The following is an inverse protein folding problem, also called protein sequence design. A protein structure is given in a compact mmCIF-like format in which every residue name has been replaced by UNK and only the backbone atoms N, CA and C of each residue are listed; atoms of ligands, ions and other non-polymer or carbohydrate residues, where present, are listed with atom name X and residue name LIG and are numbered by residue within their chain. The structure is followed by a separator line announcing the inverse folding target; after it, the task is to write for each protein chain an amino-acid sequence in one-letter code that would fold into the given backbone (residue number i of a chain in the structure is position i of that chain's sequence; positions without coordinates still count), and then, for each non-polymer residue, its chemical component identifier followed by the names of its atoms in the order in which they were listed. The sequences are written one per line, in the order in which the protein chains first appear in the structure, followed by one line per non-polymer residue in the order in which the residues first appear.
data_IF_738665258946
#
_entry.id   IF_738665258946
#
_cell.length_a   1.000
_cell.length_b   1.000
_cell.length_c   1.000
_cell.angle_alpha   90.00
_cell.angle_beta   90.00
_cell.angle_gamma   90.00
#
_symmetry.space_group_name_H-M   'P 1'
#
loop_
_entity.id
_entity.type
_entity.pdbx_description
1 polymer ?
#
# COMPACT_ATOMS: atom_id res chain seq x y z
N UNK A 1 -12.95 -21.13 -9.11
CA UNK A 1 -12.26 -19.99 -10.47
C UNK A 1 -13.56 -19.09 -9.89
N UNK A 2 -12.62 -17.94 -9.79
CA UNK A 2 -13.23 -16.51 -9.61
C UNK A 2 -13.76 -16.18 -10.85
N UNK A 3 -15.19 -16.03 -11.51
CA UNK A 3 -15.25 -15.52 -12.78
C UNK A 3 -14.68 -14.12 -12.68
N UNK A 4 -13.21 -13.87 -12.94
CA UNK A 4 -12.74 -12.13 -13.31
C UNK A 4 -14.28 -11.30 -13.94
N UNK A 5 -14.73 -10.71 -13.53
CA UNK A 5 -15.83 -9.85 -14.63
C UNK A 5 -15.16 -8.59 -15.09
N UNK A 6 -15.21 -8.55 -16.55
CA UNK A 6 -14.33 -7.31 -17.17
C UNK A 6 -14.84 -5.77 -16.81
N UNK A 7 -15.24 -5.73 -15.78
CA UNK A 7 -15.70 -4.11 -15.79
C UNK A 7 -15.62 -3.54 -14.61
N UNK A 8 -14.47 -4.96 -13.23
CA UNK A 8 -15.19 -4.87 -12.06
C UNK A 8 -13.37 -3.76 -11.48
N UNK A 9 -13.95 -2.55 -10.85
CA UNK A 9 -12.45 -1.84 -10.36
C UNK A 9 -11.60 -2.13 -9.84
N UNK A 10 -10.43 -2.29 -9.88
CA UNK A 10 -8.93 -3.27 -9.06
C UNK A 10 -8.15 -2.14 -8.39
N UNK A 11 -7.53 -2.64 -7.43
CA UNK A 11 -6.96 -1.39 -6.75
C UNK A 11 -5.53 -2.44 -5.95
N UNK A 12 -4.28 -1.83 -7.01
CA UNK A 12 -3.05 -3.03 -6.36
C UNK A 12 -2.32 -2.74 -5.13
N UNK A 13 -1.76 -3.41 -4.32
CA UNK A 13 -0.90 -2.63 -2.99
C UNK A 13 0.09 -3.50 -3.23
N UNK A 14 1.12 -3.17 -2.88
CA UNK A 14 2.62 -3.58 -2.79
C UNK A 14 3.47 -3.32 -1.49
N UNK A 15 3.63 -4.41 -0.70
CA UNK A 15 4.60 -4.84 0.41
C UNK A 15 5.94 -4.97 0.05
N UNK A 16 6.66 -4.00 -0.64
CA UNK A 16 8.38 -4.19 -1.54
C UNK A 16 9.30 -4.66 -0.13
N UNK A 17 9.96 -5.46 -0.85
CA UNK A 17 11.32 -6.11 0.07
C UNK A 17 12.64 -5.02 -0.49
N UNK A 18 13.65 -4.78 0.23
CA UNK A 18 14.78 -3.78 -0.09
C UNK A 18 15.22 -4.98 -0.94
N UNK A 19 15.57 -6.10 -0.18
CA UNK A 19 16.53 -7.11 -0.85
C UNK A 19 15.44 -8.17 -2.09
N UNK A 20 16.16 -8.77 -3.82
CA UNK A 20 15.79 -9.49 -4.49
C UNK A 20 16.05 -10.56 -3.97
N UNK A 21 16.75 -11.07 -2.70
CA UNK A 21 16.49 -12.63 -1.95
C UNK A 21 15.42 -12.80 -1.13
N UNK A 22 14.77 -11.85 -1.25
CA UNK A 22 13.32 -11.71 -0.14
C UNK A 22 12.12 -11.64 -1.38
N UNK A 23 11.28 -12.34 -0.65
CA UNK A 23 9.86 -12.02 -1.95
C UNK A 23 9.20 -10.90 -1.76
N UNK A 24 8.37 -10.32 -2.22
CA UNK A 24 7.60 -8.84 -1.41
C UNK A 24 6.48 -9.11 -1.94
N UNK A 25 5.05 -8.78 -0.96
CA UNK A 25 4.03 -9.18 -0.90
C UNK A 25 2.78 -8.38 -2.18
N UNK A 26 1.86 -8.63 -2.62
CA UNK A 26 1.01 -8.35 -3.05
C UNK A 26 -0.08 -8.44 -2.91
N UNK A 27 -1.24 -7.54 -3.52
CA UNK A 27 -2.55 -7.89 -3.22
C UNK A 27 -3.37 -6.99 -4.14
N UNK A 28 -4.44 -7.77 -4.48
CA UNK A 28 -5.33 -7.22 -5.62
C UNK A 28 -7.06 -6.89 -4.36
N UNK A 29 -7.00 -5.84 -4.12
CA UNK A 29 -8.39 -5.61 -3.76
C UNK A 29 -9.40 -5.40 -4.91
N UNK A 30 -10.86 -5.87 -4.78
CA UNK A 30 -11.78 -5.79 -5.64
C UNK A 30 -13.14 -4.87 -5.21
N UNK A 31 -13.59 -3.68 -6.18
CA UNK A 31 -14.28 -3.03 -5.77
C UNK A 31 -15.30 -3.16 -4.75
N UNK A 32 -15.64 -4.97 -4.71
CA UNK A 32 -16.95 -5.88 -3.82
C UNK A 32 -16.35 -6.05 -2.85
N UNK A 33 -14.85 -5.63 -2.53
CA UNK A 33 -13.89 -6.02 -1.15
C UNK A 33 -13.33 -7.48 -1.25
N UNK A 34 -13.80 -8.34 -2.28
CA UNK A 34 -12.80 -8.99 -2.45
C UNK A 34 -11.11 -9.20 -2.68
N UNK A 35 -10.10 -9.62 -2.44
CA UNK A 35 -8.90 -9.18 -1.71
C UNK A 35 -8.02 -10.75 -2.41
N UNK A 36 -7.11 -11.25 -3.79
CA UNK A 36 -6.76 -11.75 -3.79
C UNK A 36 -5.14 -11.61 -3.47
N UNK A 37 -4.73 -12.36 -3.19
CA UNK A 37 -2.90 -11.95 -2.55
C UNK A 37 -2.03 -12.75 -3.23
N UNK A 38 -0.61 -13.06 -2.55
CA UNK A 38 0.47 -13.50 -3.65
C UNK A 38 1.69 -12.76 -3.49
N UNK A 39 2.67 -13.73 -3.32
CA UNK A 39 4.08 -13.10 -3.51
C UNK A 39 4.79 -13.00 -4.86
N UNK A 40 5.74 -11.96 -5.36
CA UNK A 40 7.01 -12.80 -6.15
C UNK A 40 8.32 -11.83 -5.83
N UNK A 41 9.22 -12.88 -6.62
CA UNK A 41 10.66 -12.22 -5.92
C UNK A 41 11.34 -11.48 -7.57
N UNK A 42 10.72 -11.17 -8.84
CA UNK A 42 11.48 -10.34 -9.58
C UNK A 42 10.51 -9.16 -9.73
N UNK A 43 10.88 -7.79 -10.17
CA UNK A 43 9.76 -7.27 -11.03
C UNK A 43 9.23 -7.04 -11.54
N UNK A 44 9.93 -7.86 -12.18
CA UNK A 44 8.94 -8.01 -13.98
C UNK A 44 7.67 -8.86 -13.37
N UNK A 45 8.02 -10.16 -12.52
CA UNK A 45 6.53 -10.85 -12.04
C UNK A 45 5.39 -9.57 -11.77
N UNK A 46 6.14 -9.02 -11.15
CA UNK A 46 4.98 -7.46 -10.49
C UNK A 46 4.64 -6.93 -11.76
N UNK A 47 5.20 -6.57 -12.57
CA UNK A 47 4.94 -5.48 -13.64
C UNK A 47 3.77 -6.47 -14.45
N UNK A 48 4.07 -8.02 -14.81
CA UNK A 48 3.12 -9.03 -15.52
C UNK A 48 1.69 -9.15 -14.38
N UNK A 49 2.00 -8.87 -13.14
CA UNK A 49 0.76 -9.15 -12.31
C UNK A 49 0.02 -7.63 -12.63
N UNK A 50 0.78 -6.42 -12.62
CA UNK A 50 -0.24 -5.05 -12.48
C UNK A 50 -0.62 -5.32 -13.97
N UNK A 51 -0.16 -5.76 -15.08
CA UNK A 51 -0.96 -5.61 -16.60
C UNK A 51 -2.16 -6.66 -16.52
N UNK A 52 -2.19 -7.96 -15.90
CA UNK A 52 -3.40 -8.64 -15.72
C UNK A 52 -4.03 -8.23 -14.96
N UNK A 53 -4.21 -7.99 -14.04
CA UNK A 53 -5.24 -7.24 -13.33
C UNK A 53 -5.81 -5.60 -13.67
N UNK A 54 -4.93 -4.84 -14.26
CA UNK A 54 -5.00 -3.54 -14.85
C UNK A 54 -5.99 -2.50 -13.59
N UNK A 55 -5.03 -2.27 -12.98
CA UNK A 55 -5.80 -1.77 -11.61
C UNK A 55 -5.72 -0.14 -11.62
N UNK A 56 -6.70 0.80 -11.23
CA UNK A 56 -7.06 1.98 -11.20
C UNK A 56 -5.43 2.62 -10.80
N UNK A 57 -5.11 2.22 -9.75
CA UNK A 57 -3.88 2.60 -9.49
C UNK A 57 -2.58 1.47 -8.52
N UNK A 58 -1.49 1.67 -8.01
CA UNK A 58 -0.23 0.93 -7.68
C UNK A 58 -0.35 2.15 -6.82
N UNK A 59 -0.35 1.36 -5.65
CA UNK A 59 0.04 1.73 -4.22
C UNK A 59 1.69 0.85 -3.53
N UNK A 60 2.57 1.47 -3.59
CA UNK A 60 3.95 0.82 -3.01
C UNK A 60 4.16 1.51 -1.37
N UNK A 61 4.56 0.17 -0.55
CA UNK A 61 4.85 0.35 0.58
C UNK A 61 6.33 0.87 0.24
N UNK A 62 6.41 2.16 0.06
CA UNK A 62 8.05 2.39 0.25
C UNK A 62 8.38 3.66 -0.28
N UNK A 63 8.97 4.74 0.26
CA UNK A 63 9.47 6.02 -0.76
C UNK A 63 10.06 6.11 -1.46
N UNK A 64 8.83 6.69 -2.55
CA UNK A 64 9.43 7.31 -4.18
C UNK A 64 10.30 8.21 -4.13
N UNK A 65 10.83 9.06 -3.23
CA UNK A 65 11.62 9.87 -3.72
C UNK A 65 12.43 10.02 -2.29
N UNK A 66 13.87 10.64 -2.68
CA UNK A 66 14.95 10.85 -1.52
C UNK A 66 14.71 12.71 -0.49
N UNK A 67 15.34 12.82 0.42
CA UNK A 67 15.04 13.97 0.68
C UNK A 67 15.97 14.71 -0.18
N UNK A 68 15.79 16.09 -0.23
CA UNK A 68 16.20 17.48 -1.03
C UNK A 68 17.45 17.69 -0.41
N UNK A 69 16.97 18.30 0.78
CA UNK A 69 17.69 18.37 1.78
C UNK A 69 17.56 17.60 3.18
N UNK A 70 18.85 17.66 3.91
CA UNK A 70 19.06 16.75 5.10
C UNK A 70 18.59 15.46 5.23
N UNK A 71 18.38 14.82 6.22
CA UNK A 71 18.60 13.48 6.51
C UNK A 71 17.12 12.78 6.40
N UNK A 72 15.81 13.69 6.55
CA UNK A 72 14.54 13.12 6.47
C UNK A 72 13.46 14.07 5.26
N UNK A 73 12.76 13.87 4.66
CA UNK A 73 11.59 14.28 3.73
C UNK A 73 10.86 15.03 4.85
N UNK A 74 10.00 16.44 4.04
CA UNK A 74 8.95 16.73 4.91
C UNK A 74 7.91 15.93 5.05
N UNK A 75 7.56 15.06 4.39
CA UNK A 75 6.48 13.42 4.67
C UNK A 75 6.82 13.10 5.85
N UNK A 76 7.98 12.48 6.43
CA UNK A 76 8.57 11.84 7.22
C UNK A 76 8.45 12.72 8.43
N UNK A 77 8.39 14.26 8.48
CA UNK A 77 8.13 15.49 9.46
C UNK A 77 6.84 15.70 9.67
N UNK A 78 5.89 15.74 9.07
CA UNK A 78 4.37 15.68 9.09
C UNK A 78 3.78 14.42 9.24
N UNK A 79 4.10 13.08 9.05
CA UNK A 79 4.08 12.00 9.97
C UNK A 79 3.87 11.86 11.50
N UNK A 80 5.22 12.44 11.86
CA UNK A 80 5.27 12.83 13.06
C UNK A 80 4.10 13.53 13.99
N UNK A 81 4.34 14.41 13.34
CA UNK A 81 3.50 15.46 13.89
C UNK A 81 1.79 14.91 13.76
N UNK A 82 1.46 13.65 13.18
CA UNK A 82 0.39 12.86 12.97
C UNK A 82 0.74 11.60 14.27
N UNK A 83 1.52 11.54 14.83
CA UNK A 83 2.03 10.79 15.92
C UNK A 83 2.65 9.23 15.04
N UNK A 84 2.74 9.50 14.20
CA UNK A 84 3.16 8.08 13.26
C UNK A 84 4.57 8.33 12.76
N UNK A 85 5.31 7.22 13.24
CA UNK A 85 6.88 7.01 13.02
C UNK A 85 7.02 6.39 12.07
N UNK A 86 7.82 6.76 10.70
CA UNK A 86 8.76 6.65 9.33
C UNK A 86 10.29 6.66 9.91
N UNK A 87 10.71 6.08 9.10
CA UNK A 87 11.71 6.13 9.09
C UNK A 87 12.54 6.71 7.45
N UNK A 88 13.95 7.44 7.82
CA UNK A 88 14.15 8.46 6.88
C UNK A 88 14.78 7.14 5.41
N UNK A 89 14.59 7.82 4.10
CA UNK A 89 14.77 6.70 3.03
C UNK A 89 16.42 6.92 2.73
N UNK A 90 16.56 7.32 3.83
CA UNK A 90 18.92 7.15 3.65
C UNK A 90 18.89 6.64 4.85
N UNK A 91 18.15 6.09 5.83
CA UNK A 91 18.54 5.11 6.77
C UNK A 91 18.87 3.79 5.96
N UNK A 92 19.93 3.07 6.67
CA UNK A 92 20.32 1.79 6.30
C UNK A 92 19.17 0.57 6.13
N UNK A 93 18.96 -0.11 5.07
CA UNK A 93 17.85 -0.94 4.73
C UNK A 93 16.93 -0.24 3.49
N UNK A 94 16.29 0.97 4.16
CA UNK A 94 15.42 1.97 3.12
C UNK A 94 16.24 2.29 1.90
N UNK A 95 17.77 2.54 2.41
CA UNK A 95 18.20 3.40 0.68
C UNK A 95 17.55 2.58 -0.40
N UNK A 96 18.17 0.88 -0.39
CA UNK A 96 18.26 0.33 -1.42
C UNK A 96 16.45 -0.34 -1.66
N UNK A 97 15.71 0.15 -1.03
CA UNK A 97 13.72 0.23 -0.77
C UNK A 97 13.77 1.17 -1.22
N UNK A 98 14.09 2.39 -1.49
CA UNK A 98 13.92 3.47 -2.34
C UNK A 98 14.67 3.81 -3.37
N UNK A 99 15.48 3.18 -3.54
CA UNK A 99 16.11 2.86 -5.39
C UNK A 99 15.07 1.87 -6.01
N UNK A 100 14.74 0.72 -5.21
CA UNK A 100 14.02 0.00 -6.14
C UNK A 100 12.81 0.53 -6.38
N UNK A 101 12.48 0.55 -5.31
CA UNK A 101 10.89 1.52 -5.60
C UNK A 101 10.79 2.57 -6.61
N UNK A 102 11.69 3.63 -6.58
CA UNK A 102 11.68 4.67 -7.68
C UNK A 102 12.00 3.71 -9.20
N UNK A 103 12.76 3.31 -9.05
CA UNK A 103 12.78 2.06 -10.79
C UNK A 103 11.74 1.64 -11.12
N UNK A 104 10.46 0.61 -10.00
CA UNK A 104 9.96 0.20 -10.03
C UNK A 104 8.31 1.01 -10.60
N UNK A 105 8.44 2.44 -9.59
CA UNK A 105 7.33 3.22 -10.31
C UNK A 105 7.53 3.60 -11.97
N UNK A 106 8.83 4.21 -11.87
CA UNK A 106 9.02 4.77 -13.02
C UNK A 106 9.01 3.72 -14.20
N UNK A 107 9.24 2.67 -14.55
CA UNK A 107 8.60 1.15 -15.03
C UNK A 107 7.25 1.07 -14.93
N UNK A 108 6.34 1.06 -14.30
CA UNK A 108 4.54 1.33 -14.12
C UNK A 108 4.37 2.38 -14.89
N UNK A 109 4.85 3.55 -14.50
CA UNK A 109 4.00 5.15 -14.94
C UNK A 109 4.48 5.28 -16.68
N UNK A 110 5.69 4.46 -17.26
CA UNK A 110 5.83 4.08 -18.78
C UNK A 110 4.72 3.46 -18.92
N UNK A 111 4.05 2.68 -18.36
CA UNK A 111 2.89 1.60 -18.75
C UNK A 111 1.63 2.24 -18.72
N UNK A 112 1.43 3.65 -18.13
CA UNK A 112 0.46 4.35 -17.92
C UNK A 112 -0.16 4.12 -16.94
N UNK A 113 0.08 3.16 -15.59
CA UNK A 113 -0.32 3.00 -14.62
C UNK A 113 0.06 4.15 -13.34
N UNK A 114 -0.96 4.58 -12.85
CA UNK A 114 -0.49 5.73 -11.59
C UNK A 114 0.31 4.81 -10.29
N UNK A 115 0.82 5.45 -10.07
CA UNK A 115 1.94 5.19 -8.95
C UNK A 115 1.50 6.19 -7.82
N UNK A 116 1.68 5.44 -6.81
CA UNK A 116 1.27 6.46 -5.28
C UNK A 116 2.06 5.80 -4.00
N UNK A 117 2.74 6.65 -3.55
CA UNK A 117 3.04 6.67 -2.16
C UNK A 117 2.42 5.80 -0.85
N UNK A 118 2.65 4.94 -0.46
CA UNK A 118 1.54 4.68 0.55
C UNK A 118 2.55 4.18 1.97
N UNK A 119 1.45 3.93 3.16
CA UNK A 119 2.33 3.45 3.98
C UNK A 119 1.01 2.74 4.91
N UNK A 120 1.24 1.16 4.73
CA UNK A 120 0.41 0.41 5.61
C UNK A 120 0.25 0.65 7.12
N UNK A 121 1.64 1.00 7.71
CA UNK A 121 1.49 1.44 9.53
C UNK A 121 0.80 2.27 9.07
N UNK A 122 0.83 3.33 9.03
CA UNK A 122 -0.04 4.42 8.45
C UNK A 122 -1.18 4.66 8.61
N UNK A 123 -1.76 4.22 7.49
CA UNK A 123 -2.97 3.83 7.67
C UNK A 123 -3.49 2.90 8.10
N UNK A 124 -3.42 1.63 9.07
CA UNK A 124 -3.59 0.70 10.37
C UNK A 124 -3.64 1.57 11.50
N UNK A 125 -2.56 3.13 11.67
CA UNK A 125 -2.71 3.59 12.96
C UNK A 125 -4.22 4.39 12.92
N UNK A 126 -4.00 5.05 11.54
CA UNK A 126 -5.30 6.05 11.18
C UNK A 126 -6.77 5.31 11.45
N UNK A 127 -7.26 3.73 10.64
CA UNK A 127 -7.72 3.29 11.45
C UNK A 127 -7.92 2.55 12.95
N UNK A 128 -7.20 2.89 13.28
CA UNK A 128 -7.53 1.97 14.84
C UNK A 128 -6.99 0.75 14.38
N UNK A 129 -6.31 -0.06 13.71
CA UNK A 129 -5.93 -1.39 13.46
C UNK A 129 -4.37 -1.79 14.26
N UNK A 130 -3.94 -2.63 14.89
CA UNK A 130 -3.03 -3.07 15.39
C UNK A 130 -1.45 -2.97 13.72
N UNK A 131 -0.52 -2.90 14.28
CA UNK A 131 0.34 -2.82 12.96
C UNK A 131 1.26 -4.26 13.31
N UNK A 132 1.26 -5.15 11.97
CA UNK A 132 2.14 -6.39 11.55
C UNK A 132 2.80 -6.95 12.99
N UNK A 133 3.91 -5.97 13.62
CA UNK A 133 4.88 -5.97 14.77
C UNK A 133 4.04 -6.29 16.17
N UNK A 134 2.57 -5.77 16.17
CA UNK A 134 1.73 -5.85 17.28
C UNK A 134 0.99 -6.72 17.75
N UNK A 135 0.37 -7.51 16.41
CA UNK A 135 -0.19 -8.50 16.15
C UNK A 135 -1.12 -8.90 15.03
N UNK A 136 -0.50 -10.18 14.54
CA UNK A 136 -0.71 -10.01 12.90
C UNK A 136 -2.20 -10.49 12.40
N UNK A 137 -2.65 -11.52 13.87
CA UNK A 137 -3.72 -11.92 14.14
C UNK A 137 -4.74 -11.12 14.08
N UNK A 138 -5.03 -10.12 15.28
CA UNK A 138 -5.83 -9.07 15.48
C UNK A 138 -5.82 -8.00 14.18
N UNK A 139 -4.66 -7.87 13.37
CA UNK A 139 -4.71 -7.16 12.14
C UNK A 139 -5.34 -7.89 11.25
N UNK A 140 -5.60 -8.75 11.15
CA UNK A 140 -6.27 -9.92 10.03
C UNK A 140 -7.71 -9.88 10.51
N UNK A 141 -7.81 -9.98 11.86
CA UNK A 141 -9.27 -10.40 11.97
C UNK A 141 -10.22 -8.16 12.06
N UNK A 142 -9.31 -7.15 12.25
CA UNK A 142 -9.39 -5.74 11.98
C UNK A 142 -9.55 -5.85 10.37
N UNK A 143 -8.86 -6.14 9.66
CA UNK A 143 -8.93 -6.19 7.66
C UNK A 143 -10.21 -6.66 7.71
N UNK A 144 -10.90 -7.98 8.47
CA UNK A 144 -11.86 -8.48 8.21
C UNK A 144 -13.40 -7.90 8.01
N UNK A 145 -13.18 -7.69 9.17
CA UNK A 145 -14.06 -6.84 9.87
C UNK A 145 -14.14 -5.32 9.43
N UNK A 146 -13.53 -4.99 8.89
CA UNK A 146 -13.68 -3.45 7.51
C UNK A 146 -14.51 -3.87 6.22
N UNK A 147 -14.89 -5.63 6.21
CA UNK A 147 -15.29 -6.05 4.96
C UNK A 147 -14.42 -6.79 3.96
N UNK A 148 -12.79 -6.39 3.94
CA UNK A 148 -12.37 -7.14 2.93
C UNK A 148 -12.30 -9.08 3.48
N UNK A 149 -12.43 -9.25 2.18
CA UNK A 149 -12.73 -10.80 1.67
C UNK A 149 -11.42 -11.56 0.95
N UNK A 150 -10.27 -12.11 1.78
CA UNK A 150 -8.94 -12.70 1.70
C UNK A 150 -8.81 -14.15 2.17
N UNK A 151 -8.04 -14.56 1.65
CA UNK A 151 -7.76 -15.62 2.61
C UNK A 151 -7.12 -15.80 3.97
N UNK A 152 -7.16 -17.08 4.93
CA UNK A 152 -6.77 -16.47 6.00
C UNK A 152 -4.69 -16.64 5.69
N UNK A 153 -4.80 -15.42 6.51
CA UNK A 153 -2.99 -15.61 6.60
C UNK A 153 -2.46 -14.89 8.09
N UNK A 154 -1.27 -15.37 8.44
CA UNK A 154 -0.46 -14.98 9.10
C UNK A 154 0.49 -14.31 9.03
N UNK A 155 0.62 -14.14 7.54
CA UNK A 155 2.06 -13.62 7.13
C UNK A 155 1.83 -11.97 7.10
N UNK A 156 2.65 -11.28 7.90
CA UNK A 156 2.83 -9.78 8.25
C UNK A 156 2.72 -9.01 6.81
N UNK A 157 3.72 -9.59 5.81
CA UNK A 157 3.82 -8.69 4.41
C UNK A 157 2.51 -8.89 3.98
N UNK A 158 2.26 -10.42 3.73
CA UNK A 158 0.50 -9.81 2.97
C UNK A 158 -0.61 -9.19 3.93
N UNK A 159 -0.70 -8.99 5.25
CA UNK A 159 -1.22 -8.36 5.84
C UNK A 159 -0.90 -6.72 5.58
N UNK A 160 0.41 -6.29 5.23
CA UNK A 160 0.45 -5.08 5.02
C UNK A 160 0.11 -4.30 3.76
N UNK A 161 0.17 -5.90 2.03
CA UNK A 161 0.10 -5.41 1.06
C UNK A 161 -1.49 -5.26 1.03
N UNK A 162 -2.29 -5.96 1.76
CA UNK A 162 -3.49 -5.61 1.83
C UNK A 162 -4.23 -4.58 2.42
N UNK A 163 -3.40 -4.13 2.99
CA UNK A 163 -3.93 -2.78 4.06
C UNK A 163 -3.14 -1.53 2.58
N UNK A 164 -2.05 -2.23 2.10
CA UNK A 164 -1.85 -1.21 0.73
C UNK A 164 -2.92 -0.93 0.03
N UNK A 165 -3.36 -2.10 -0.52
CA UNK A 165 -4.53 -2.15 -1.61
C UNK A 165 -5.42 -1.39 -1.12
N UNK A 166 -6.19 -1.90 0.16
CA UNK A 166 -7.24 -0.95 1.11
C UNK A 166 -6.72 0.83 1.04
N UNK A 167 -5.58 1.28 0.86
CA UNK A 167 -5.40 2.37 1.00
C UNK A 167 -5.37 3.33 -0.48
N UNK A 168 -4.92 2.75 -1.56
CA UNK A 168 -5.14 2.54 -3.14
C UNK A 168 -6.97 2.97 -3.12
N UNK A 169 -7.48 2.00 -2.57
CA UNK A 169 -9.37 1.90 -2.76
C UNK A 169 -9.46 3.20 -1.64
N UNK A 170 -9.01 3.68 -0.94
CA UNK A 170 -9.57 4.44 -0.13
C UNK A 170 -9.08 5.89 -1.10
N UNK A 171 -7.51 6.31 -1.39
CA UNK A 171 -7.51 7.11 -2.49
C UNK A 171 -8.20 7.01 -3.53
N UNK A 172 -9.01 6.11 -4.29
CA UNK A 172 -9.81 6.30 -5.87
C UNK A 172 -11.17 6.95 -5.06
N UNK A 173 -11.62 6.32 -3.60
CA UNK A 173 -12.51 6.73 -3.01
C UNK A 173 -12.77 8.21 -2.20
N UNK A 174 -12.40 8.82 -2.66
CA UNK A 174 -11.86 9.67 -2.17
C UNK A 174 -11.47 10.29 -0.97
N UNK A 175 -11.50 8.94 0.42
CA UNK A 175 -11.51 8.67 1.60
C UNK A 175 -9.86 8.54 1.94
N UNK A 176 -9.32 9.41 1.54
CA UNK A 176 -7.72 9.47 1.92
C UNK A 176 -7.27 10.81 2.70
N UNK A 177 -5.96 10.45 3.12
CA UNK A 177 -5.18 12.12 3.65
C UNK A 177 -4.22 11.85 2.77
N UNK A 178 -3.86 12.81 2.42
CA UNK A 178 -2.35 13.48 1.67
C UNK A 178 -1.41 13.96 2.41
N UNK A 179 -0.65 13.63 2.55
CA UNK A 179 0.98 13.99 3.03
C UNK A 179 1.27 14.59 2.24
N UNK A 180 1.24 15.53 1.81
CA UNK A 180 2.15 16.52 0.81
C UNK A 180 3.46 17.27 1.46
N UNK A 181 4.53 17.89 0.37
CA UNK A 181 5.07 18.81 0.86
C UNK A 181 5.83 19.18 -0.32
N UNK A 182 6.59 20.57 0.11
CA UNK A 182 7.38 21.52 -0.80
C UNK A 182 8.64 20.69 -1.91
N UNK A 183 8.81 19.95 -0.60
CA UNK A 183 10.25 19.18 -1.47
C UNK A 183 9.91 17.95 -2.54
N UNK A 184 8.94 17.73 -3.06
CA UNK A 184 7.63 16.69 -4.13
C UNK A 184 7.74 15.43 -2.93
N UNK A 185 7.69 15.64 -1.83
CA UNK A 185 7.05 13.94 -1.06
C UNK A 185 5.42 14.32 -1.47
N UNK A 186 5.08 13.04 -1.84
CA UNK A 186 3.53 13.02 -1.57
C UNK A 186 3.07 11.46 -1.16
N UNK A 187 2.62 11.23 -0.07
CA UNK A 187 2.11 9.99 0.38
C UNK A 187 0.69 9.99 0.71
N UNK A 188 0.34 8.69 0.72
CA UNK A 188 -1.31 8.71 0.80
C UNK A 188 -1.34 7.65 1.68
N UNK A 189 -2.48 7.77 2.95
CA UNK A 189 -3.37 7.32 3.85
C UNK A 189 -4.68 7.43 3.92
N UNK A 190 -5.11 6.07 4.95
CA UNK A 190 -5.96 6.02 4.26
C UNK A 190 -7.09 6.97 5.17
N UNK A 191 -8.15 7.46 5.16
CA UNK A 191 -8.37 8.22 6.12
C UNK A 191 -9.65 7.43 7.17
N UNK A 192 -9.94 8.11 8.77
CA UNK A 192 -10.71 7.15 9.30
C UNK A 192 -12.15 7.22 8.96
N UNK A 193 -12.47 8.08 8.15
CA UNK A 193 -13.76 8.23 7.34
C UNK A 193 -14.23 6.79 6.43
N UNK A 194 -13.08 6.54 5.81
CA UNK A 194 -13.46 5.44 5.09
C UNK A 194 -13.97 4.04 5.88
N UNK A 195 -13.87 4.10 6.98
CA UNK A 195 -14.88 2.92 7.70
C UNK A 195 -16.65 3.10 7.56
N UNK A 196 -16.83 4.00 7.60
CA UNK A 196 -18.50 4.30 7.32
C UNK A 196 -18.71 4.07 5.46
N UNK A 197 -18.09 4.93 5.18
CA UNK A 197 -17.77 4.72 3.27
C UNK A 197 -17.79 2.80 3.05
N UNK A 198 -16.55 2.15 3.51
CA UNK A 198 -17.56 0.59 3.89
C UNK A 198 -18.23 0.07 4.20
N UNK A 199 -18.49 0.49 5.24
CA UNK A 199 -20.05 -0.14 5.66
C UNK A 199 -21.75 0.61 4.53
N UNK A 200 -21.49 1.46 3.98
CA UNK A 200 -22.34 0.94 2.61
C UNK A 200 -22.29 0.29 1.53
N UNK A 201 -20.91 -0.83 0.94
CA UNK A 201 -20.84 -1.21 0.50
C UNK A 201 -21.02 -2.82 1.03
N UNK A 202 -21.08 -3.22 2.06
CA UNK A 202 -21.79 -4.24 2.84
C UNK A 202 -23.16 -4.09 2.58
N UNK A 203 -24.22 -3.81 2.51
CA UNK A 203 -25.30 -3.27 2.34
C UNK A 203 -26.04 -3.61 1.44
#
# INVERSE_FOLDING_TARGET
MLTNSPFMKTFFGVDLSASPKKKSAYAVLYEDLTCVTGFFKHDDELVEKVEEYSPEAVGIDAPLSFPQKGYYRLCEKALRRLGIRAFSPLFEGMRSLTLRAIQLRSELEKRGYEVIEIYPGGTQDMLGLPRKNKSREKLYLGLRRLGLRFPESRDGDLLDAVTAALTVFAYKKEEYILVSSSDGCRLVLASPSLKEALLQIKG
#
